data_IF_232411238697
#
_entry.id   IF_232411238697
#
_cell.length_a   1.000
_cell.length_b   1.000
_cell.length_c   1.000
_cell.angle_alpha   90.00
_cell.angle_beta   90.00
_cell.angle_gamma   90.00
#
_symmetry.space_group_name_H-M   'P 1'
#
loop_
_entity.id
_entity.type
_entity.pdbx_description
1 polymer ?
#
# COMPACT_ATOMS: atom_id res chain seq x y z
N UNK A 1 -10.67 8.31 16.88
CA UNK A 1 -11.07 7.13 17.59
C UNK A 1 -10.30 6.04 17.99
N UNK A 2 -9.33 6.22 18.66
CA UNK A 2 -8.92 4.27 18.71
C UNK A 2 -9.81 3.39 19.62
N UNK A 3 -10.00 2.52 18.60
CA UNK A 3 -11.45 1.29 18.91
C UNK A 3 -10.44 0.41 20.02
N UNK A 4 -10.74 0.26 21.34
CA UNK A 4 -9.80 -0.38 22.12
C UNK A 4 -10.39 -2.35 21.42
N UNK A 5 -9.19 -2.61 20.69
CA UNK A 5 -8.90 -4.29 20.91
C UNK A 5 -9.70 -4.90 21.66
N UNK A 6 -10.94 -5.65 20.91
CA UNK A 6 -11.19 -6.52 21.85
C UNK A 6 -10.64 -7.99 21.78
N UNK A 7 -10.39 -7.75 22.60
CA UNK A 7 -9.01 -9.28 23.03
C UNK A 7 -9.74 -10.90 22.95
N UNK A 8 -10.63 -10.87 22.27
CA UNK A 8 -10.97 -12.33 21.91
C UNK A 8 -12.20 -12.34 20.46
N UNK A 9 -11.69 -11.19 19.68
CA UNK A 9 -12.44 -10.92 18.08
C UNK A 9 -11.27 -11.17 17.62
N UNK A 10 -11.16 -12.55 16.35
CA UNK A 10 -10.36 -13.00 15.17
C UNK A 10 -10.25 -11.34 14.16
N UNK A 11 -9.06 -11.61 14.02
CA UNK A 11 -9.05 -10.29 12.87
C UNK A 11 -7.68 -10.70 11.83
N UNK A 12 -7.52 -10.06 10.78
CA UNK A 12 -6.12 -9.91 10.42
C UNK A 12 -5.43 -8.60 10.21
N UNK A 13 -4.16 -9.10 10.12
CA UNK A 13 -2.96 -8.48 11.06
C UNK A 13 -2.42 -8.02 9.54
N UNK A 14 -2.30 -6.86 9.09
CA UNK A 14 -1.11 -6.22 8.72
C UNK A 14 -0.04 -5.42 8.81
N UNK A 15 0.73 -6.75 9.67
CA UNK A 15 1.69 -6.02 10.08
C UNK A 15 3.19 -5.45 9.21
N UNK A 16 3.63 -4.05 8.94
CA UNK A 16 4.65 -3.77 7.85
C UNK A 16 5.69 -3.27 8.83
N UNK A 17 6.80 -3.57 7.99
CA UNK A 17 8.29 -3.29 8.14
C UNK A 17 8.69 -2.65 6.61
N UNK A 18 9.40 -1.56 6.53
CA UNK A 18 10.16 -1.35 4.90
C UNK A 18 8.98 -1.27 4.07
N UNK A 19 7.73 -1.03 3.86
CA UNK A 19 6.81 -1.77 2.99
C UNK A 19 6.58 -2.97 2.42
N UNK A 20 7.27 -4.08 3.10
CA UNK A 20 6.62 -5.28 3.28
C UNK A 20 6.41 -5.67 4.24
N UNK A 21 5.36 -6.75 4.49
CA UNK A 21 4.38 -7.47 5.14
C UNK A 21 4.90 -9.02 5.77
N UNK A 22 4.15 -8.52 7.00
CA UNK A 22 4.59 -10.24 7.77
C UNK A 22 3.92 -10.84 7.30
N UNK A 23 4.26 -12.38 6.98
CA UNK A 23 3.19 -13.24 6.67
C UNK A 23 3.50 -14.88 7.30
N UNK A 24 2.37 -15.18 7.26
CA UNK A 24 2.26 -16.69 8.33
C UNK A 24 2.22 -17.71 7.24
N UNK A 25 3.02 -18.41 6.99
CA UNK A 25 2.67 -19.21 5.65
C UNK A 25 2.18 -19.33 4.48
N UNK A 26 3.18 -17.75 3.87
CA UNK A 26 2.47 -17.05 2.57
C UNK A 26 0.67 -16.28 2.91
N UNK A 27 0.37 -16.15 3.90
CA UNK A 27 -0.42 -15.70 4.54
C UNK A 27 -0.60 -14.70 5.60
N UNK A 28 -1.55 -13.52 5.41
CA UNK A 28 -1.62 -12.77 6.55
C UNK A 28 -1.89 -13.19 7.86
N UNK A 29 -1.66 -13.20 9.05
CA UNK A 29 -2.00 -13.59 10.22
C UNK A 29 -3.10 -13.09 10.30
N UNK A 30 -4.27 -14.54 11.16
CA UNK A 30 -5.86 -14.35 11.19
C UNK A 30 -5.48 -14.90 12.64
N UNK A 31 -6.13 -14.10 13.92
CA UNK A 31 -6.14 -14.69 14.76
C UNK A 31 -6.41 -13.68 15.91
N UNK A 32 -6.56 -13.85 17.31
CA UNK A 32 -7.00 -12.69 18.49
C UNK A 32 -5.48 -12.12 18.71
N UNK A 33 -5.73 -10.97 19.58
CA UNK A 33 -4.29 -10.94 20.00
C UNK A 33 -3.53 -11.58 20.47
N UNK A 34 -3.66 -12.25 21.06
CA UNK A 34 -3.25 -13.15 22.66
C UNK A 34 -2.47 -14.18 21.31
N UNK A 35 -2.77 -14.85 20.22
CA UNK A 35 -2.13 -15.33 19.30
C UNK A 35 -1.08 -14.82 18.65
N UNK A 36 -0.81 -13.23 18.50
CA UNK A 36 -0.03 -12.45 17.84
C UNK A 36 1.51 -12.05 18.67
N UNK A 37 2.49 -12.35 18.33
CA UNK A 37 4.00 -12.16 19.17
C UNK A 37 4.31 -10.56 18.79
N UNK A 38 3.26 -9.88 18.45
CA UNK A 38 3.82 -8.28 18.46
C UNK A 38 2.90 -7.73 19.60
N UNK A 39 3.32 -6.24 19.92
CA UNK A 39 2.83 -5.75 20.71
C UNK A 39 1.41 -4.69 19.76
N UNK A 40 0.46 -4.90 20.26
CA UNK A 40 -0.39 -4.35 19.17
C UNK A 40 -0.60 -2.73 19.37
N UNK A 41 -0.23 -2.23 20.79
CA UNK A 41 -0.24 -0.46 20.65
C UNK A 41 0.06 0.20 19.25
N UNK A 42 -0.91 0.99 19.13
CA UNK A 42 -0.82 1.58 18.07
C UNK A 42 -1.56 1.07 16.54
N UNK A 43 -2.16 -0.40 16.77
CA UNK A 43 -3.10 -1.00 15.70
C UNK A 43 -4.35 -0.38 15.43
N UNK A 44 -4.18 0.05 14.05
CA UNK A 44 -5.01 0.56 13.38
C UNK A 44 -6.19 0.00 12.48
N UNK A 45 -7.64 0.28 12.71
CA UNK A 45 -8.56 -0.72 11.88
C UNK A 45 -8.68 0.12 10.72
N UNK A 46 -8.65 -0.59 9.51
CA UNK A 46 -8.16 -0.12 8.11
C UNK A 46 -9.07 -0.95 7.17
N UNK A 47 -10.43 -1.24 7.83
CA UNK A 47 -11.25 -2.05 6.77
C UNK A 47 -12.37 -3.64 7.88
N UNK A 48 -12.74 -4.05 6.96
CA UNK A 48 -13.05 -5.66 7.48
C UNK A 48 -13.20 -6.14 6.29
N UNK A 49 -12.85 -7.57 6.51
CA UNK A 49 -13.00 -8.74 5.26
C UNK A 49 -13.56 -9.61 5.77
N UNK A 50 -14.64 -10.35 5.30
CA UNK A 50 -15.59 -11.56 5.13
C UNK A 50 -15.68 -11.44 7.08
N UNK A 51 -16.13 -10.14 6.97
CA UNK A 51 -16.95 -9.96 8.64
C UNK A 51 -16.07 -9.80 10.04
N UNK A 52 -14.69 -10.11 9.35
CA UNK A 52 -13.40 -9.44 10.20
C UNK A 52 -12.46 -8.95 10.22
N UNK A 53 -12.73 -7.89 11.13
CA UNK A 53 -11.48 -6.51 11.42
C UNK A 53 -10.20 -6.90 10.64
N UNK A 54 -9.74 -5.61 9.88
CA UNK A 54 -8.23 -6.18 9.06
C UNK A 54 -8.10 -4.74 9.98
N UNK A 55 -6.39 -4.89 11.07
CA UNK A 55 -5.99 -4.26 11.26
C UNK A 55 -4.56 -4.03 10.87
N UNK A 56 -3.79 -2.84 10.51
CA UNK A 56 -2.86 -2.34 10.46
C UNK A 56 -1.94 -2.04 11.48
N UNK A 57 -0.61 -3.00 11.72
CA UNK A 57 0.14 -2.48 13.08
C UNK A 57 1.83 -2.00 12.01
N UNK A 58 2.72 -1.26 13.00
CA UNK A 58 3.97 -1.14 12.32
C UNK A 58 4.54 -1.85 13.12
N UNK A 59 5.58 -2.86 12.53
CA UNK A 59 6.43 -3.57 13.24
C UNK A 59 7.62 -2.96 14.24
N UNK A 60 8.19 -3.53 15.41
CA UNK A 60 8.82 -2.65 15.73
C UNK A 60 10.24 -3.00 15.12
N UNK A 61 11.01 -1.97 15.21
CA UNK A 61 12.51 -2.19 14.39
C UNK A 61 13.49 -3.37 14.25
N UNK A 62 13.58 -3.85 15.48
CA UNK A 62 14.02 -5.41 15.97
C UNK A 62 13.09 -6.27 15.13
N UNK A 63 12.28 -6.53 14.29
CA UNK A 63 11.94 -7.53 14.17
C UNK A 63 12.60 -7.97 12.84
N UNK A 64 12.73 -8.92 12.82
CA UNK A 64 13.72 -9.92 11.85
C UNK A 64 12.93 -9.45 10.41
N UNK A 65 13.24 -8.83 9.45
CA UNK A 65 13.37 -8.34 7.98
C UNK A 65 13.10 -9.94 7.38
N UNK A 66 13.56 -10.96 7.69
CA UNK A 66 13.16 -12.71 6.89
C UNK A 66 12.27 -12.40 6.67
N UNK A 67 11.38 -12.56 7.82
CA UNK A 67 9.44 -12.61 7.70
C UNK A 67 8.70 -12.01 6.92
N UNK A 68 9.29 -10.93 5.90
CA UNK A 68 8.57 -9.52 5.66
C UNK A 68 8.59 -9.66 4.43
N UNK A 69 7.88 -9.96 3.48
CA UNK A 69 7.96 -10.47 2.19
C UNK A 69 6.64 -8.94 1.35
N UNK A 70 7.30 -9.05 0.19
CA UNK A 70 6.28 -7.98 -0.74
C UNK A 70 4.90 -8.54 -0.97
N UNK A 71 4.04 -7.38 -0.62
CA UNK A 71 2.54 -7.80 -0.77
C UNK A 71 2.31 -8.00 -2.36
N UNK A 72 3.37 -8.41 -3.36
CA UNK A 72 3.67 -8.89 -4.78
C UNK A 72 2.76 -10.55 -4.18
N UNK A 73 3.62 -11.22 -2.71
CA UNK A 73 3.58 -12.77 -2.55
C UNK A 73 1.62 -13.16 -2.48
N UNK A 74 1.03 -12.07 -2.01
CA UNK A 74 -0.69 -12.12 -2.29
C UNK A 74 -1.59 -11.93 -3.36
N UNK A 75 -0.86 -12.21 -4.72
CA UNK A 75 -1.34 -12.24 -5.37
C UNK A 75 -2.51 -12.99 -5.49
N UNK A 76 -2.47 -14.12 -5.12
CA UNK A 76 -3.13 -15.31 -5.02
C UNK A 76 -4.69 -15.30 -4.36
N UNK A 77 -4.41 -14.32 -2.95
CA UNK A 77 -5.27 -13.90 -2.29
C UNK A 77 -6.68 -13.29 -2.61
N UNK A 78 -7.82 -13.30 -1.89
CA UNK A 78 -9.20 -12.46 -2.53
C UNK A 78 -8.58 -10.65 -2.98
N UNK A 79 -9.45 -10.34 -3.63
CA UNK A 79 -9.33 -8.87 -3.85
C UNK A 79 -9.08 -7.70 -2.96
N UNK A 80 -10.33 -8.38 -2.09
CA UNK A 80 -10.42 -6.93 -1.63
C UNK A 80 -9.55 -7.09 -0.38
N UNK A 81 -9.09 -8.61 0.78
CA UNK A 81 -7.63 -8.61 1.84
C UNK A 81 -6.85 -7.87 0.68
N UNK A 82 -6.29 -8.56 -0.51
CA UNK A 82 -5.09 -8.02 -1.03
C UNK A 82 -5.07 -6.83 -0.89
N UNK A 83 -6.41 -5.82 -1.19
CA UNK A 83 -6.46 -4.05 -1.50
C UNK A 83 -6.19 -3.57 -0.16
N UNK A 84 -6.86 -4.14 0.97
CA UNK A 84 -6.64 -4.05 2.44
C UNK A 84 -5.20 -4.03 3.02
N UNK A 85 -4.27 -5.71 2.64
CA UNK A 85 -2.83 -5.49 2.68
C UNK A 85 -2.10 -4.10 2.07
N UNK A 86 -2.61 -3.67 1.03
CA UNK A 86 -1.95 -2.20 0.03
C UNK A 86 -2.36 -1.57 0.52
N UNK A 87 -3.43 -1.25 1.31
CA UNK A 87 -3.70 -0.10 2.04
C UNK A 87 -3.33 0.21 3.36
N UNK A 88 -2.78 -0.59 4.06
CA UNK A 88 -1.80 -0.73 5.17
C UNK A 88 -0.64 -0.91 4.55
N UNK A 89 0.41 -1.43 3.87
CA UNK A 89 1.72 -0.72 3.36
C UNK A 89 2.05 0.93 2.85
N UNK A 90 0.65 1.15 1.94
CA UNK A 90 0.42 2.76 1.70
C UNK A 90 0.59 3.51 2.96
N UNK A 91 -0.23 3.51 4.03
CA UNK A 91 -0.43 3.96 5.24
C UNK A 91 0.96 4.23 6.26
N UNK A 92 1.83 3.02 6.24
CA UNK A 92 2.81 2.89 6.68
C UNK A 92 3.95 3.67 5.73
N UNK A 93 3.89 3.71 4.89
CA UNK A 93 4.44 4.53 4.24
C UNK A 93 4.37 6.17 4.21
N UNK A 94 3.12 6.65 4.19
CA UNK A 94 3.02 8.15 4.36
C UNK A 94 2.96 8.56 5.96
N UNK A 95 3.01 7.44 6.91
CA UNK A 95 3.55 7.54 8.50
C UNK A 95 4.76 7.81 8.54
N UNK A 96 5.96 7.64 7.78
CA UNK A 96 6.77 7.44 7.46
C UNK A 96 7.62 8.74 6.46
N UNK A 97 7.41 9.19 5.70
CA UNK A 97 7.53 9.63 4.65
C UNK A 97 7.05 11.02 4.97
N UNK A 98 5.94 11.51 5.95
CA UNK A 98 5.20 12.84 6.43
C UNK A 98 5.75 12.75 7.81
N UNK A 99 6.65 12.73 8.02
CA UNK A 99 6.65 12.80 9.07
C UNK A 99 7.20 14.48 9.63
N UNK A 100 7.34 15.50 8.80
CA UNK A 100 7.88 16.65 9.43
C UNK A 100 7.35 17.58 7.48
N UNK A 101 6.45 18.86 8.01
CA UNK A 101 5.51 19.28 7.56
C UNK A 101 6.16 20.18 5.98
N UNK A 102 5.92 19.53 4.67
CA UNK A 102 6.72 20.74 3.92
C UNK A 102 6.11 21.93 3.49
N UNK A 103 5.48 22.68 4.33
CA UNK A 103 5.24 23.75 4.17
C UNK A 103 5.79 24.62 5.40
N UNK A 104 6.04 23.97 6.77
CA UNK A 104 6.60 24.90 7.61
C UNK A 104 7.98 24.17 8.56
N UNK A 105 8.03 22.64 8.28
CA UNK A 105 9.27 22.29 8.72
C UNK A 105 9.14 21.73 9.99
N UNK A 106 7.65 21.75 10.71
CA UNK A 106 7.90 21.07 12.26
C UNK A 106 7.10 19.77 11.67
N UNK A 107 7.23 19.14 13.10
CA UNK A 107 6.68 17.83 13.41
C UNK A 107 4.91 17.79 13.07
N UNK A 108 4.75 16.59 12.35
CA UNK A 108 3.38 15.94 11.96
C UNK A 108 3.19 14.48 12.51
N UNK A 109 2.16 14.43 13.09
CA UNK A 109 1.50 13.47 13.78
C UNK A 109 0.40 12.87 12.71
N UNK A 110 -0.24 11.37 13.38
CA UNK A 110 -1.36 10.93 12.42
C UNK A 110 -2.79 11.53 12.95
N UNK A 111 -3.75 11.62 12.17
CA UNK A 111 -4.56 12.34 12.63
C UNK A 111 -5.64 11.16 13.20
N UNK A 112 -6.65 11.87 14.29
CA UNK A 112 -7.06 11.14 14.95
C UNK A 112 -8.84 10.58 13.79
N UNK A 113 -9.35 11.91 13.40
CA UNK A 113 -10.53 11.97 12.78
C UNK A 113 -10.53 11.41 11.22
N UNK A 114 -9.40 12.16 10.23
CA UNK A 114 -9.22 11.33 8.83
C UNK A 114 -7.75 10.80 8.94
N UNK A 115 -7.83 10.19 7.38
CA UNK A 115 -6.09 9.41 7.11
C UNK A 115 -5.41 10.52 6.69
N UNK A 116 -4.82 11.00 7.81
CA UNK A 116 -3.53 12.12 7.45
C UNK A 116 -2.52 12.64 8.32
N UNK A 117 -1.28 12.98 7.78
CA UNK A 117 -0.65 13.43 8.69
C UNK A 117 -0.56 14.88 9.28
N UNK A 118 -0.89 15.25 10.43
CA UNK A 118 -1.54 16.74 10.47
C UNK A 118 -0.04 17.62 11.19
N UNK A 119 0.27 18.46 10.69
CA UNK A 119 1.22 19.71 11.24
C UNK A 119 0.95 19.84 12.91
N UNK A 120 1.50 19.94 13.62
CA UNK A 120 1.60 20.01 14.97
C UNK A 120 1.59 21.62 15.29
N UNK A 121 2.21 22.39 14.04
CA UNK A 121 2.08 23.54 14.44
C UNK A 121 1.39 24.91 13.44
N UNK A 122 1.37 24.42 12.46
CA UNK A 122 0.39 25.15 11.14
C UNK A 122 -1.69 24.28 10.77
N UNK A 123 -0.91 23.07 11.30
CA UNK A 123 -2.14 22.79 11.36
C UNK A 123 -2.94 21.45 9.93
N UNK A 124 -1.96 22.19 8.88
CA UNK A 124 -1.86 21.70 7.50
C UNK A 124 -2.01 20.10 7.83
N UNK A 125 -3.25 19.52 7.14
CA UNK A 125 -3.32 17.79 6.75
C UNK A 125 -2.55 17.47 5.44
N UNK A 126 -1.90 16.25 5.51
CA UNK A 126 -1.16 15.57 4.32
C UNK A 126 -1.78 14.18 4.20
N UNK A 127 -2.47 14.24 3.57
CA UNK A 127 -3.22 13.25 2.86
C UNK A 127 -1.78 12.05 2.36
N UNK A 128 -2.34 10.46 2.03
CA UNK A 128 -1.51 9.55 1.38
C UNK A 128 -1.14 10.20 0.14
N UNK A 129 -0.30 10.00 -0.50
CA UNK A 129 0.27 10.22 -2.04
C UNK A 129 -0.41 9.00 -2.65
N UNK A 130 -1.59 9.46 -3.91
CA UNK A 130 -2.00 8.05 -4.70
C UNK A 130 -1.58 8.99 -6.17
N UNK A 131 -0.54 7.95 -6.79
CA UNK A 131 -0.15 8.23 -8.35
C UNK A 131 -0.79 7.61 -9.19
N UNK A 132 -1.66 8.58 -9.90
CA UNK A 132 -2.32 7.47 -11.25
C UNK A 132 -1.27 6.79 -12.10
N UNK A 133 -1.88 5.63 -12.58
CA UNK A 133 -1.30 5.15 -13.40
C UNK A 133 -2.25 4.93 -14.32
N UNK A 134 -1.59 4.45 -15.72
CA UNK A 134 -2.46 4.14 -16.76
C UNK A 134 -2.14 2.54 -17.60
N UNK A 135 -2.72 1.49 -17.52
CA UNK A 135 -2.13 0.13 -18.28
C UNK A 135 -3.24 -0.18 -19.79
N UNK A 136 -2.40 -0.30 -20.73
CA UNK A 136 -3.35 -0.35 -22.30
C UNK A 136 -2.93 -1.70 -22.64
N UNK A 137 -3.52 -2.29 -23.59
CA UNK A 137 -3.24 -3.48 -24.49
C UNK A 137 -3.73 -2.63 -25.70
N UNK A 138 -2.27 -2.52 -26.50
CA UNK A 138 -2.98 -1.83 -28.34
C UNK A 138 -3.01 -3.07 -29.10
N UNK A 139 -4.25 -2.90 -29.84
CA UNK A 139 -4.45 -4.51 -30.60
C UNK A 139 -4.39 -3.64 -32.28
N UNK A 140 -4.00 -4.39 -32.98
CA UNK A 140 -3.91 -4.48 -34.48
C UNK A 140 -4.36 -5.66 -34.59
N UNK A 141 -5.70 -5.62 -35.44
CA UNK A 141 -6.43 -6.89 -36.00
C UNK A 141 -6.08 -8.33 -34.62
N UNK A 142 -5.53 -9.48 -35.04
CA UNK A 142 -5.55 -10.66 -33.92
C UNK A 142 -3.85 -10.50 -33.42
N UNK A 143 -3.01 -9.18 -33.57
CA UNK A 143 -1.56 -9.43 -32.87
C UNK A 143 -2.29 -8.18 -31.61
N UNK A 144 -1.37 -8.28 -30.67
CA UNK A 144 -1.08 -7.19 -29.29
C UNK A 144 0.10 -6.87 -29.45
N UNK A 145 -0.01 -5.50 -29.12
CA UNK A 145 1.94 -4.76 -28.47
C UNK A 145 1.86 -5.29 -27.35
N UNK A 146 3.40 -6.10 -27.00
CA UNK A 146 3.75 -6.37 -25.71
C UNK A 146 5.27 -5.86 -25.61
N UNK A 147 5.82 -5.48 -24.64
CA UNK A 147 6.72 -5.20 -24.52
C UNK A 147 7.27 -5.54 -23.52
N UNK A 148 9.43 -5.73 -23.33
CA UNK A 148 9.48 -6.15 -22.28
C UNK A 148 10.55 -5.18 -21.44
N UNK A 149 10.28 -4.75 -20.27
CA UNK A 149 10.94 -3.88 -19.14
C UNK A 149 11.80 -4.20 -19.06
N UNK A 150 13.83 -3.56 -19.41
CA UNK A 150 14.56 -3.99 -18.85
C UNK A 150 14.89 -4.40 -17.80
N UNK A 151 13.59 -3.82 -16.60
CA UNK A 151 13.61 -3.98 -15.16
C UNK A 151 13.32 -5.72 -14.82
N UNK A 152 12.80 -6.09 -15.53
CA UNK A 152 12.20 -7.44 -15.39
C UNK A 152 13.11 -8.04 -16.22
N UNK A 153 13.64 -8.97 -15.33
CA UNK A 153 14.59 -10.38 -15.40
C UNK A 153 14.28 -11.41 -15.90
N UNK A 154 13.01 -12.16 -15.98
CA UNK A 154 11.71 -12.95 -16.01
C UNK A 154 11.87 -13.30 -17.10
N UNK A 155 12.09 -12.48 -18.51
CA UNK A 155 11.90 -12.51 -19.94
C UNK A 155 10.25 -12.52 -20.07
N UNK A 156 9.58 -11.45 -18.91
CA UNK A 156 7.80 -11.49 -18.97
C UNK A 156 7.74 -10.14 -20.21
N UNK A 157 7.02 -10.57 -21.53
CA UNK A 157 6.42 -9.46 -22.25
C UNK A 157 4.96 -9.06 -21.36
N UNK A 158 5.23 -7.98 -21.21
CA UNK A 158 4.17 -7.18 -20.70
C UNK A 158 3.17 -6.04 -21.88
N UNK A 159 2.10 -5.34 -21.48
CA UNK A 159 0.98 -4.45 -21.95
C UNK A 159 1.76 -3.40 -20.86
N UNK A 160 1.49 -1.95 -22.28
CA UNK A 160 1.95 -0.91 -21.64
C UNK A 160 1.45 -0.21 -20.79
N UNK A 161 1.90 0.12 -19.60
CA UNK A 161 1.68 1.09 -18.01
C UNK A 161 2.67 2.49 -18.26
N UNK A 162 2.23 3.46 -17.83
CA UNK A 162 3.13 4.91 -16.94
C UNK A 162 1.98 5.83 -16.04
N UNK A 163 2.63 6.15 -15.44
CA UNK A 163 2.17 7.50 -14.82
C UNK A 163 1.72 8.65 -15.71
N UNK A 164 0.40 8.96 -15.24
CA UNK A 164 -0.39 10.31 -15.59
C UNK A 164 0.26 11.44 -14.98
N UNK A 165 0.45 12.59 -15.85
CA UNK A 165 1.26 13.84 -15.08
C UNK A 165 0.02 14.61 -14.89
N UNK A 166 0.46 15.63 -14.18
CA UNK A 166 -0.09 16.75 -13.59
C UNK A 166 -1.09 17.12 -15.11
N UNK A 167 -2.17 17.59 -14.95
CA UNK A 167 -2.75 17.93 -16.27
C UNK A 167 -3.25 17.16 -17.62
N UNK A 168 -2.89 16.13 -17.25
CA UNK A 168 -2.89 14.78 -18.25
C UNK A 168 -4.59 14.03 -17.96
N UNK A 169 -5.35 14.49 -18.84
CA UNK A 169 -6.07 13.17 -19.53
C UNK A 169 -5.82 11.73 -19.35
N UNK A 170 -6.58 10.60 -18.75
CA UNK A 170 -6.32 9.70 -18.73
C UNK A 170 -6.08 9.03 -20.27
N UNK A 171 -6.51 9.80 -21.45
CA UNK A 171 -6.43 9.37 -22.79
C UNK A 171 -4.76 9.94 -22.90
N UNK A 172 -4.61 11.55 -23.15
CA UNK A 172 -3.61 12.33 -22.89
C UNK A 172 -2.09 11.16 -22.78
N UNK A 173 -1.99 10.79 -21.80
CA UNK A 173 -1.31 10.19 -20.73
C UNK A 173 -0.66 9.19 -21.38
N UNK A 174 -1.48 8.02 -21.98
CA UNK A 174 -1.72 7.10 -22.89
C UNK A 174 -1.25 7.49 -24.06
N UNK A 175 -1.38 8.61 -25.02
CA UNK A 175 -0.45 8.71 -26.26
C UNK A 175 0.33 9.62 -25.80
N UNK A 176 0.77 9.87 -24.83
CA UNK A 176 2.35 10.36 -24.62
C UNK A 176 3.38 9.13 -24.43
N UNK A 177 2.51 7.89 -23.55
CA UNK A 177 3.79 6.81 -22.86
C UNK A 177 3.77 6.24 -24.50
N UNK A 178 2.53 6.09 -25.56
CA UNK A 178 2.82 5.05 -26.83
C UNK A 178 4.08 6.13 -27.68
N UNK A 179 4.03 6.98 -27.44
CA UNK A 179 5.16 7.51 -28.49
C UNK A 179 6.58 8.20 -27.83
N UNK A 180 6.81 7.59 -26.52
CA UNK A 180 8.10 7.50 -25.83
C UNK A 180 8.69 6.34 -25.92
N UNK A 181 7.73 5.29 -25.86
CA UNK A 181 8.32 3.56 -25.41
C UNK A 181 8.53 2.99 -26.96
N UNK A 182 7.95 3.42 -28.14
CA UNK A 182 8.24 2.74 -29.48
C UNK A 182 8.72 3.43 -30.08
N UNK A 183 9.67 4.22 -29.97
CA UNK A 183 10.77 4.82 -30.06
C UNK A 183 11.70 4.53 -29.92
#
# INVERSE_FOLDING_TARGET
>A
MTLMLKKQENAYWCIVKDRSLYLENQSLPFGCVKDLNFDTAGARLIGHYQNHPVYWLEAPEQADSADFYSQRELLSVEPELFQLAGRATQLSHMLHTQQFCPQCGAQCHYGETEVAMVCSACHTPHYPRVSPCVIVAVRQDDKILLAQHPRHKTGMYTVIAGFVEAGETLSNAWHGKSKKKQG
#
